data_IF_905168669706
#
_entry.id   IF_905168669706
#
_cell.length_a   1.000
_cell.length_b   1.000
_cell.length_c   1.000
_cell.angle_alpha   90.00
_cell.angle_beta   90.00
_cell.angle_gamma   90.00
#
_symmetry.space_group_name_H-M   'P 1'
#
loop_
_entity.id
_entity.type
_entity.pdbx_description
1 polymer ?
#
# COMPACT_ATOMS: atom_id res chain seq x y z
N UNK A 1 -8.69 4.63 -23.41
CA UNK A 1 -7.79 2.84 -22.74
C UNK A 1 -7.50 3.20 -21.41
N UNK A 2 -6.99 4.28 -20.91
CA UNK A 2 -6.95 4.04 -19.71
C UNK A 2 -8.07 4.65 -18.69
N UNK A 3 -8.99 5.41 -19.48
CA UNK A 3 -10.11 6.24 -18.92
C UNK A 3 -11.26 4.90 -19.12
N UNK A 4 -11.32 4.28 -20.04
CA UNK A 4 -12.49 3.54 -20.02
C UNK A 4 -12.30 1.55 -19.49
N UNK A 5 -11.58 1.72 -18.48
CA UNK A 5 -11.92 0.60 -17.27
C UNK A 5 -13.04 0.75 -16.53
N UNK A 6 -13.71 -0.02 -16.97
CA UNK A 6 -15.32 -0.73 -16.33
C UNK A 6 -15.11 -0.05 -14.77
N UNK A 7 -16.43 1.04 -14.09
CA UNK A 7 -16.34 1.42 -13.10
C UNK A 7 -16.33 -0.08 -12.45
N UNK A 8 -15.50 -0.59 -11.45
CA UNK A 8 -16.01 -1.81 -10.74
C UNK A 8 -16.85 -1.31 -10.12
N UNK A 9 -18.24 -2.71 -10.15
CA UNK A 9 -19.02 -2.49 -8.71
C UNK A 9 -18.82 -1.86 -7.41
N UNK A 10 -18.42 -0.51 -6.99
CA UNK A 10 -18.32 -0.22 -6.03
C UNK A 10 -18.99 -0.77 -4.77
N UNK A 11 -19.85 -0.97 -5.17
CA UNK A 11 -20.69 -1.91 -4.23
C UNK A 11 -20.70 -3.39 -3.33
N UNK A 12 -19.76 -4.12 -4.25
CA UNK A 12 -19.44 -5.86 -3.69
C UNK A 12 -18.47 -6.14 -3.41
N UNK A 13 -17.54 -4.63 -2.32
CA UNK A 13 -16.56 -5.39 -1.46
C UNK A 13 -16.94 -5.40 -0.10
N UNK A 14 -16.49 -6.79 0.33
CA UNK A 14 -16.96 -6.77 1.92
C UNK A 14 -16.07 -5.71 2.57
N UNK A 15 -16.38 -4.70 3.20
CA UNK A 15 -16.34 -3.82 4.19
C UNK A 15 -15.09 -4.24 4.81
N UNK A 16 -15.53 -6.01 5.65
CA UNK A 16 -14.76 -6.17 6.79
C UNK A 16 -14.72 -7.82 6.11
N UNK A 17 -13.40 -8.35 5.93
CA UNK A 17 -12.98 -9.91 5.88
C UNK A 17 -14.36 -10.63 7.02
N UNK A 18 -13.18 -11.64 7.90
CA UNK A 18 -13.30 -12.18 9.02
C UNK A 18 -12.45 -11.47 10.44
N UNK A 19 -12.99 -12.42 11.40
CA UNK A 19 -12.35 -11.69 12.69
C UNK A 19 -10.65 -12.08 12.98
N UNK A 20 -10.69 -13.29 12.16
CA UNK A 20 -9.13 -13.43 12.19
C UNK A 20 -8.21 -12.62 11.06
N UNK A 21 -9.39 -12.19 9.80
CA UNK A 21 -8.28 -11.22 8.96
C UNK A 21 -8.58 -9.72 9.59
N UNK A 22 -9.17 -9.26 10.39
CA UNK A 22 -9.50 -7.96 11.10
C UNK A 22 -7.84 -7.90 12.19
N UNK A 23 -7.98 -9.30 13.13
CA UNK A 23 -6.79 -9.40 13.81
C UNK A 23 -5.43 -8.94 13.05
N UNK A 24 -5.08 -9.92 11.99
CA UNK A 24 -3.73 -10.01 11.30
C UNK A 24 -3.59 -8.15 10.65
N UNK A 25 -5.13 -7.75 10.54
CA UNK A 25 -4.71 -6.02 10.19
C UNK A 25 -4.38 -4.93 11.32
N UNK A 26 -4.72 -5.58 12.42
CA UNK A 26 -4.83 -4.91 13.28
C UNK A 26 -3.66 -4.91 14.33
N UNK A 27 -3.07 -6.02 14.12
CA UNK A 27 -1.46 -6.23 14.24
C UNK A 27 -0.46 -6.18 13.71
N UNK A 28 -0.56 -6.12 12.16
CA UNK A 28 -0.10 -5.16 11.11
C UNK A 28 -0.48 -3.32 10.97
N UNK A 29 -1.62 -3.30 11.82
CA UNK A 29 -1.57 -1.68 12.23
C UNK A 29 -0.50 -1.05 13.29
N UNK A 30 -1.18 -1.86 14.55
CA UNK A 30 0.13 -1.87 15.39
C UNK A 30 1.68 -1.38 15.55
N UNK A 31 1.86 -2.92 14.83
CA UNK A 31 3.42 -2.59 14.54
C UNK A 31 3.81 -1.66 13.70
N UNK A 32 3.19 -0.62 12.74
CA UNK A 32 3.28 0.21 11.97
C UNK A 32 3.58 1.95 12.95
N UNK A 33 2.70 1.36 13.89
CA UNK A 33 2.44 2.46 15.05
C UNK A 33 3.87 2.89 15.84
N UNK A 34 4.39 1.51 15.57
CA UNK A 34 5.50 1.30 16.86
C UNK A 34 6.52 2.49 17.02
N UNK A 35 6.69 3.42 17.84
CA UNK A 35 7.49 4.44 17.76
C UNK A 35 7.78 4.58 19.37
N UNK A 36 8.12 3.78 20.51
CA UNK A 36 8.39 4.47 21.43
C UNK A 36 9.84 4.82 21.60
N UNK A 37 10.76 4.11 20.66
CA UNK A 37 12.30 4.40 20.58
C UNK A 37 12.51 5.79 19.95
N UNK A 38 11.68 6.04 19.19
CA UNK A 38 11.50 7.59 18.89
C UNK A 38 11.69 8.46 19.69
N UNK A 39 10.97 8.55 20.87
CA UNK A 39 10.87 9.51 21.97
C UNK A 39 12.16 10.19 22.36
N UNK A 40 12.68 9.51 22.66
CA UNK A 40 13.75 9.47 23.05
C UNK A 40 14.73 10.59 22.55
N UNK A 41 15.28 9.60 20.94
CA UNK A 41 15.99 10.29 19.67
C UNK A 41 15.05 11.58 19.30
N UNK A 42 14.05 11.89 19.50
CA UNK A 42 13.09 13.36 19.17
C UNK A 42 13.56 14.05 20.22
N UNK A 43 13.23 13.45 21.72
CA UNK A 43 13.50 14.78 23.13
C UNK A 43 14.58 15.34 22.81
N UNK A 44 15.83 14.76 22.40
CA UNK A 44 17.56 15.05 21.66
C UNK A 44 17.37 15.98 20.61
N UNK A 45 16.31 16.16 19.48
CA UNK A 45 16.94 17.04 18.67
C UNK A 45 15.53 18.14 18.82
N UNK A 46 14.70 18.11 20.27
CA UNK A 46 14.03 19.38 20.13
C UNK A 46 14.45 20.19 20.82
N UNK A 47 14.24 21.89 20.38
CA UNK A 47 15.10 22.97 20.94
C UNK A 47 14.14 23.51 22.28
N UNK A 48 13.14 22.96 22.40
CA UNK A 48 12.18 22.68 23.87
C UNK A 48 11.79 21.60 23.66
N UNK A 49 12.02 20.54 25.00
CA UNK A 49 12.04 19.52 24.91
C UNK A 49 10.25 19.17 25.40
N UNK A 50 9.57 20.31 26.20
CA UNK A 50 8.41 20.27 26.67
C UNK A 50 7.13 20.39 25.43
N UNK A 51 7.45 20.71 24.58
CA UNK A 51 7.09 21.03 23.46
C UNK A 51 6.71 19.83 22.12
N UNK A 52 7.34 19.06 22.78
CA UNK A 52 7.51 17.33 22.11
C UNK A 52 5.69 16.50 22.34
N UNK A 53 4.98 16.91 23.49
CA UNK A 53 3.97 16.57 23.89
C UNK A 53 2.63 17.53 23.96
N UNK A 54 1.54 17.19 23.62
CA UNK A 54 0.98 18.29 23.38
C UNK A 54 0.05 18.63 22.43
N UNK A 55 -1.20 19.04 22.21
CA UNK A 55 -2.33 19.15 21.16
C UNK A 55 -1.46 19.84 19.89
N UNK A 56 -0.49 20.55 20.21
CA UNK A 56 0.16 20.69 18.52
C UNK A 56 1.33 20.10 18.36
N UNK A 57 1.78 19.51 19.75
CA UNK A 57 3.27 18.91 19.70
C UNK A 57 3.87 18.11 18.46
N UNK A 58 4.72 18.25 18.49
CA UNK A 58 5.30 17.45 17.11
C UNK A 58 4.90 16.07 17.05
N UNK A 59 5.00 15.24 18.27
CA UNK A 59 4.55 14.21 18.11
C UNK A 59 3.24 13.86 17.83
N UNK A 60 2.15 14.60 18.76
CA UNK A 60 0.69 14.52 17.79
C UNK A 60 0.37 14.71 16.85
N UNK A 61 1.14 15.62 16.03
CA UNK A 61 0.86 16.33 14.68
C UNK A 61 1.52 15.32 13.61
N UNK A 62 2.96 14.44 13.99
CA UNK A 62 3.13 13.50 13.14
C UNK A 62 2.24 12.67 13.03
N UNK A 63 2.31 12.10 14.22
CA UNK A 63 1.62 10.65 14.37
C UNK A 63 -0.31 11.04 13.82
N UNK A 64 -1.28 12.07 13.56
CA UNK A 64 -2.00 12.58 12.90
C UNK A 64 -1.66 12.61 11.48
N UNK A 65 -0.82 13.11 10.51
CA UNK A 65 -0.43 12.86 9.46
C UNK A 65 0.00 11.58 9.00
N UNK A 66 0.52 10.83 9.17
CA UNK A 66 0.91 9.77 9.18
C UNK A 66 -0.77 9.03 9.27
N UNK A 67 -0.93 9.19 10.28
CA UNK A 67 -2.39 7.99 10.23
C UNK A 67 -3.29 8.73 9.07
N UNK A 68 -3.45 10.21 8.64
CA UNK A 68 -4.22 10.37 7.36
C UNK A 68 -3.32 9.82 6.10
N UNK A 69 -2.46 9.81 5.38
CA UNK A 69 -1.56 9.46 5.23
C UNK A 69 -1.78 7.74 4.80
N UNK A 70 -1.64 7.23 5.69
CA UNK A 70 -1.87 5.49 6.16
C UNK A 70 -3.12 5.35 5.80
N UNK A 71 -4.41 6.11 6.18
CA UNK A 71 -6.07 5.88 6.18
C UNK A 71 -6.27 6.13 4.39
N UNK A 72 -5.87 6.89 3.74
CA UNK A 72 -5.61 7.26 2.30
C UNK A 72 -5.35 5.87 1.56
N UNK A 73 -4.11 5.67 2.06
CA UNK A 73 -3.46 5.02 0.97
C UNK A 73 -3.98 3.21 1.36
N UNK A 74 -4.40 2.76 2.57
CA UNK A 74 -4.90 2.02 2.45
C UNK A 74 -6.96 1.70 2.21
N UNK A 75 -7.10 2.75 1.76
CA UNK A 75 -8.46 3.18 1.62
C UNK A 75 -8.74 2.96 -0.02
N UNK A 76 -7.69 3.98 -1.03
CA UNK A 76 -7.45 3.83 -2.16
C UNK A 76 -7.15 2.63 -2.69
N UNK A 77 -5.80 2.24 -2.06
CA UNK A 77 -5.39 0.94 -2.21
C UNK A 77 -6.11 -0.11 -2.66
N UNK A 78 -7.15 -0.21 -1.35
CA UNK A 78 -8.69 -1.59 -1.66
C UNK A 78 -9.44 -1.04 -2.54
N UNK A 79 -10.09 0.26 -2.77
CA UNK A 79 -10.43 0.49 -3.62
C UNK A 79 -9.79 0.36 -5.07
N UNK A 80 -8.69 0.55 -5.44
CA UNK A 80 -7.86 -0.18 -7.21
C UNK A 80 -7.54 -1.15 -6.90
N UNK A 81 -7.40 -1.67 -5.78
CA UNK A 81 -7.29 -3.61 -5.98
C UNK A 81 -8.50 -4.62 -5.96
N UNK A 82 -9.34 -4.27 -4.96
CA UNK A 82 -10.47 -4.80 -4.71
C UNK A 82 -10.15 -6.75 -3.79
N UNK A 83 -10.79 -7.42 -4.26
CA UNK A 83 -10.88 -8.51 -3.38
C UNK A 83 -9.10 -9.31 -3.51
N UNK A 84 -8.36 -8.87 -4.68
CA UNK A 84 -7.17 -9.10 -4.92
C UNK A 84 -6.26 -8.55 -4.52
N UNK A 85 -6.42 -8.06 -3.97
CA UNK A 85 -5.18 -7.41 -3.22
C UNK A 85 -3.98 -8.45 -2.68
N UNK A 86 -2.67 -8.62 -3.17
CA UNK A 86 -1.67 -9.32 -2.87
C UNK A 86 -1.38 -8.37 -0.99
N UNK A 87 -0.56 -9.17 -0.36
CA UNK A 87 0.09 -8.99 0.73
C UNK A 87 0.60 -7.88 1.15
N UNK A 88 1.35 -7.17 -0.07
CA UNK A 88 1.78 -5.64 0.34
C UNK A 88 1.00 -5.11 -1.22
N UNK A 89 0.85 -4.23 -0.97
CA UNK A 89 0.26 -2.37 -2.01
C UNK A 89 1.23 -2.67 -3.12
N UNK A 90 2.72 -3.06 -2.87
CA UNK A 90 3.56 -2.84 -3.92
C UNK A 90 3.42 -3.70 -4.82
N UNK A 91 3.31 -4.94 -4.24
CA UNK A 91 2.84 -6.32 -5.04
C UNK A 91 2.05 -6.21 -6.14
N UNK A 92 1.14 -5.57 -5.87
CA UNK A 92 -0.08 -5.12 -7.02
C UNK A 92 -0.17 -4.51 -7.98
N UNK A 93 1.19 -4.00 -7.88
CA UNK A 93 1.55 -2.57 -8.86
C UNK A 93 1.91 -3.21 -10.34
N UNK A 94 1.50 -3.40 -11.70
CA UNK A 94 1.91 -3.92 -12.98
C UNK A 94 3.40 -4.04 -13.18
N UNK A 95 4.08 -5.07 -13.10
CA UNK A 95 5.46 -4.92 -13.75
C UNK A 95 5.35 -4.64 -15.40
N UNK A 96 5.07 -3.72 -15.68
CA UNK A 96 5.02 -3.19 -17.18
C UNK A 96 6.10 -3.30 -17.83
N UNK A 97 7.36 -2.90 -16.73
CA UNK A 97 8.24 -3.10 -17.58
C UNK A 97 9.61 -4.44 -18.23
N UNK A 98 8.79 -5.56 -17.13
CA UNK A 98 8.90 -6.50 -17.18
C UNK A 98 8.67 -7.39 -18.69
N UNK A 99 7.16 -7.19 -18.55
CA UNK A 99 6.60 -7.81 -19.29
C UNK A 99 6.80 -7.17 -20.80
N UNK A 100 6.92 -6.04 -20.90
CA UNK A 100 7.78 -5.18 -22.19
C UNK A 100 9.00 -5.99 -22.95
N UNK A 101 10.28 -5.96 -21.55
CA UNK A 101 10.92 -6.48 -22.05
C UNK A 101 11.11 -8.22 -22.50
N UNK A 102 10.23 -8.63 -21.96
CA UNK A 102 9.59 -9.93 -22.16
C UNK A 102 9.11 -10.64 -23.96
N UNK A 103 8.41 -9.46 -24.16
CA UNK A 103 7.36 -9.63 -25.20
C UNK A 103 8.51 -9.01 -26.22
N UNK A 104 9.42 -8.05 -26.35
CA UNK A 104 10.68 -7.66 -26.94
C UNK A 104 11.66 -9.09 -27.30
N UNK A 105 11.91 -9.36 -26.00
CA UNK A 105 12.88 -10.67 -26.21
C UNK A 105 11.87 -11.40 -27.17
N UNK A 106 10.84 -11.71 -26.49
CA UNK A 106 10.09 -12.89 -27.50
C UNK A 106 9.65 -12.94 -29.03
N UNK A 107 9.14 -11.84 -29.37
CA UNK A 107 9.18 -11.18 -30.85
C UNK A 107 10.34 -11.62 -31.16
N UNK A 108 12.10 -11.21 -31.25
CA UNK A 108 13.20 -11.37 -31.59
C UNK A 108 13.50 -12.59 -31.64
N UNK A 109 12.72 -13.76 -31.22
CA UNK A 109 13.21 -15.42 -31.67
C UNK A 109 12.13 -15.69 -32.26
N UNK A 110 12.40 -16.46 -33.81
CA UNK A 110 11.39 -16.92 -34.73
C UNK A 110 11.07 -18.74 -34.43
N UNK A 111 11.69 -19.12 -33.19
CA UNK A 111 11.57 -20.71 -33.35
C UNK A 111 10.20 -20.39 -32.98
N UNK A 112 9.57 -19.86 -32.15
CA UNK A 112 8.15 -20.16 -31.18
C UNK A 112 7.11 -19.68 -32.02
N UNK A 113 6.83 -19.30 -33.18
CA UNK A 113 5.61 -18.95 -33.60
C UNK A 113 5.21 -20.20 -34.25
N UNK A 114 6.04 -21.39 -34.90
CA UNK A 114 5.07 -22.50 -34.99
C UNK A 114 4.20 -23.42 -34.48
N UNK A 115 4.78 -23.53 -32.90
CA UNK A 115 4.42 -24.15 -32.06
C UNK A 115 3.01 -23.58 -31.37
N UNK A 116 2.08 -22.90 -32.23
CA UNK A 116 1.13 -21.96 -31.38
C UNK A 116 -0.48 -22.50 -32.46
N UNK A 117 0.15 -22.64 -33.30
CA UNK A 117 -0.83 -23.43 -35.25
C UNK A 117 -0.85 -24.49 -35.09
N UNK A 118 -0.12 -25.75 -34.33
CA UNK A 118 -1.29 -26.75 -33.93
C UNK A 118 -1.62 -26.96 -32.98
#
# INVERSE_FOLDING_TARGET
ELIFHEKFSHLSLPAVTNFSGVTIAAGGLMYAFEGQAMVLALENRLKMPSDMIGLTGVLSTSMNVVMLIYAFLGFFGYVTFGPSVAGSLTLNLPNSGYLFWRDLYNYNDPQLTESSAS
#
